data_IF_011983264542
#
_entry.id   IF_011983264542
#
_cell.length_a   1.000
_cell.length_b   1.000
_cell.length_c   1.000
_cell.angle_alpha   90.00
_cell.angle_beta   90.00
_cell.angle_gamma   90.00
#
_symmetry.space_group_name_H-M   'P 1'
#
loop_
_entity.id
_entity.type
_entity.pdbx_description
1 polymer ?
#
# COMPACT_ATOMS: atom_id res chain seq x y z
N UNK A 1 -9.86 7.38 0.62
CA UNK A 1 -10.02 7.45 2.04
C UNK A 1 -9.84 6.37 2.92
N UNK A 2 -9.14 6.18 4.33
CA UNK A 2 -8.82 5.03 4.80
C UNK A 2 -10.08 5.52 6.10
N UNK A 3 -10.98 4.90 7.03
CA UNK A 3 -11.58 5.29 8.40
C UNK A 3 -10.64 4.26 9.22
N UNK A 4 -10.66 4.81 10.54
CA UNK A 4 -10.48 4.46 11.54
C UNK A 4 -11.59 3.97 12.45
N UNK A 5 -12.15 2.65 13.04
CA UNK A 5 -13.22 2.37 12.90
C UNK A 5 -13.29 1.69 14.29
N UNK A 6 -13.79 2.02 15.80
CA UNK A 6 -13.45 1.19 16.96
C UNK A 6 -14.71 0.02 16.78
N UNK A 7 -13.83 -1.43 16.32
CA UNK A 7 -15.04 -2.29 16.26
C UNK A 7 -16.02 -2.67 17.30
N UNK A 8 -16.01 -2.36 18.68
CA UNK A 8 -16.71 -2.69 19.73
C UNK A 8 -17.93 -1.99 19.40
N UNK A 9 -17.52 -0.51 19.36
CA UNK A 9 -19.01 0.73 19.21
C UNK A 9 -19.28 0.99 18.02
N UNK A 10 -18.55 0.72 17.01
CA UNK A 10 -18.75 1.16 15.58
C UNK A 10 -18.59 3.09 15.69
N UNK A 11 -17.65 3.23 16.60
CA UNK A 11 -17.05 4.75 16.48
C UNK A 11 -16.39 5.31 15.49
N UNK A 12 -16.76 6.01 14.75
CA UNK A 12 -15.39 6.35 13.87
C UNK A 12 -14.37 7.34 15.19
N UNK A 13 -13.03 6.75 14.50
CA UNK A 13 -11.81 7.48 15.57
C UNK A 13 -11.11 8.60 14.79
N UNK A 14 -11.05 8.00 13.22
CA UNK A 14 -10.04 9.31 12.53
C UNK A 14 -10.17 8.58 11.40
N UNK A 15 -10.19 9.22 10.20
CA UNK A 15 -9.33 9.28 8.74
C UNK A 15 -8.20 9.99 8.16
N UNK A 16 -7.85 9.17 7.25
CA UNK A 16 -7.12 9.74 6.25
C UNK A 16 -7.37 9.98 4.56
N UNK A 17 -6.70 10.60 3.67
CA UNK A 17 -7.24 10.46 2.28
C UNK A 17 -5.60 9.32 1.89
N UNK A 18 -5.96 8.61 0.85
CA UNK A 18 -5.81 7.43 0.08
C UNK A 18 -6.42 7.19 -0.81
N UNK A 19 -5.98 7.18 -2.06
CA UNK A 19 -6.78 6.49 -3.29
C UNK A 19 -6.48 4.96 -3.02
N UNK A 20 -7.46 4.42 -3.34
CA UNK A 20 -7.72 3.07 -3.56
C UNK A 20 -7.09 2.23 -2.68
N UNK A 21 -7.18 2.80 -1.57
CA UNK A 21 -5.92 1.41 -0.54
C UNK A 21 -6.64 0.11 -0.56
N UNK A 22 -5.46 -0.92 -0.83
CA UNK A 22 -5.55 -2.07 -0.76
C UNK A 22 -5.48 -3.13 0.91
N UNK A 23 -5.02 -3.65 1.27
CA UNK A 23 -4.05 -4.52 2.13
C UNK A 23 -3.18 -3.33 3.27
N UNK A 24 -3.48 -3.40 4.55
CA UNK A 24 -2.76 -2.49 5.96
C UNK A 24 -2.12 -3.63 6.65
N UNK A 25 -0.51 -3.86 6.84
CA UNK A 25 0.07 -4.25 7.71
C UNK A 25 0.71 -2.96 9.17
N UNK A 26 1.01 -3.41 9.92
CA UNK A 26 1.41 -2.96 10.97
C UNK A 26 2.85 -3.27 11.57
N UNK A 27 3.39 -2.56 11.94
CA UNK A 27 4.87 -2.94 11.94
C UNK A 27 5.40 -3.16 13.65
N UNK A 28 6.46 -2.91 13.76
CA UNK A 28 6.71 -3.63 15.22
C UNK A 28 6.79 -2.01 16.26
N UNK A 29 7.03 -1.03 15.21
CA UNK A 29 6.77 0.64 16.14
C UNK A 29 5.29 1.11 16.53
N UNK A 30 4.15 0.01 15.89
CA UNK A 30 2.85 0.10 15.73
C UNK A 30 2.47 1.04 14.58
N UNK A 31 3.04 1.18 13.50
CA UNK A 31 2.75 2.37 12.35
C UNK A 31 2.12 1.10 11.37
N UNK A 32 0.82 1.78 10.53
CA UNK A 32 0.49 1.56 9.38
C UNK A 32 1.02 1.51 8.15
N UNK A 33 1.11 0.59 7.50
CA UNK A 33 1.65 0.28 6.04
C UNK A 33 0.73 -0.20 5.14
N UNK A 34 0.25 1.02 4.17
CA UNK A 34 -0.54 0.70 3.13
C UNK A 34 -0.26 1.18 2.12
N UNK A 35 -1.01 -0.39 0.94
CA UNK A 35 -0.30 -0.02 -0.11
C UNK A 35 -1.78 0.27 -0.79
N UNK A 36 -1.35 1.54 -1.75
CA UNK A 36 -2.49 2.26 -2.55
C UNK A 36 -2.08 1.76 -3.89
N UNK A 37 -3.44 1.70 -4.71
CA UNK A 37 -3.44 1.69 -6.64
C UNK A 37 -3.52 3.20 -6.70
N UNK A 38 -2.58 3.40 -7.92
CA UNK A 38 -2.49 4.66 -8.21
C UNK A 38 -3.06 4.78 -9.81
N UNK A 39 -3.83 3.28 -10.30
CA UNK A 39 -4.15 3.65 -12.13
C UNK A 39 -5.82 4.14 -11.73
N UNK A 40 -5.51 4.45 -12.77
CA UNK A 40 -7.33 4.37 -13.27
C UNK A 40 -7.81 3.03 -13.49
N UNK A 41 -9.46 2.43 -12.95
CA UNK A 41 -9.47 1.16 -13.08
C UNK A 41 -10.20 1.16 -14.39
N UNK A 42 -10.64 2.04 -14.68
CA UNK A 42 -11.19 1.87 -16.25
C UNK A 42 -10.56 1.42 -17.40
N UNK A 43 -9.50 2.74 -17.16
CA UNK A 43 -8.43 2.68 -18.61
C UNK A 43 -7.39 1.96 -18.34
N UNK A 44 -6.87 1.42 -17.13
CA UNK A 44 -5.75 0.47 -17.07
C UNK A 44 -5.94 -0.56 -16.15
N UNK A 45 -5.34 -1.78 -16.46
CA UNK A 45 -5.98 -3.17 -16.24
C UNK A 45 -4.48 -4.14 -16.60
N UNK A 46 -4.51 -5.09 -15.48
CA UNK A 46 -3.55 -6.03 -15.74
C UNK A 46 -3.68 -7.30 -16.50
N UNK A 47 -5.58 -7.31 -17.26
CA UNK A 47 -5.77 -8.42 -17.81
C UNK A 47 -5.04 -9.15 -19.15
N UNK A 48 -3.90 -8.43 -19.63
CA UNK A 48 -3.48 -8.66 -20.70
C UNK A 48 -1.97 -8.89 -20.38
N UNK A 49 -1.69 -8.86 -19.61
CA UNK A 49 -0.96 -9.67 -18.67
C UNK A 49 -0.45 -11.27 -18.46
N UNK A 50 0.50 -11.95 -19.50
CA UNK A 50 0.39 -12.94 -19.54
C UNK A 50 2.09 -13.48 -18.99
N UNK A 51 2.84 -12.84 -19.04
CA UNK A 51 3.97 -13.35 -18.47
C UNK A 51 4.57 -11.87 -17.81
N UNK A 52 5.34 -12.42 -16.77
CA UNK A 52 5.97 -11.04 -16.14
C UNK A 52 5.41 -10.18 -15.23
N UNK A 53 5.38 -8.83 -14.19
CA UNK A 53 5.09 -7.99 -13.47
C UNK A 53 3.68 -7.44 -14.57
N UNK A 54 2.50 -7.64 -13.48
CA UNK A 54 1.52 -6.36 -14.01
C UNK A 54 2.09 -4.61 -13.74
N UNK A 55 2.66 -3.61 -14.33
CA UNK A 55 3.56 -2.65 -14.12
C UNK A 55 2.29 -1.45 -13.59
N UNK A 56 1.27 -1.57 -12.96
CA UNK A 56 0.43 -0.57 -12.90
C UNK A 56 1.47 0.18 -11.36
N UNK A 57 0.74 1.23 -11.57
CA UNK A 57 1.48 2.50 -10.54
C UNK A 57 0.89 1.99 -9.10
N UNK A 58 1.46 2.13 -8.24
CA UNK A 58 0.98 2.00 -6.29
C UNK A 58 2.12 3.47 -5.66
N UNK A 59 1.22 3.10 -4.81
CA UNK A 59 2.12 4.05 -3.84
C UNK A 59 2.21 3.11 -2.10
N UNK A 60 3.30 3.30 -1.59
CA UNK A 60 3.16 2.98 -0.27
C UNK A 60 2.76 3.99 1.06
N UNK A 61 2.03 3.81 1.57
CA UNK A 61 1.70 5.02 2.81
C UNK A 61 2.48 4.43 4.11
N UNK A 62 3.06 5.52 4.55
CA UNK A 62 2.87 5.20 6.20
C UNK A 62 1.93 6.01 7.34
N UNK A 63 1.44 5.52 8.03
CA UNK A 63 0.22 6.71 8.61
C UNK A 63 0.73 6.00 10.20
N UNK A 64 0.31 7.60 10.83
CA UNK A 64 0.47 6.92 12.53
C UNK A 64 -0.95 6.56 12.84
N UNK A 65 -1.25 5.10 13.57
CA UNK A 65 -2.73 4.72 14.04
C UNK A 65 -3.44 5.39 15.27
N UNK A 66 -2.72 6.25 15.90
CA UNK A 66 -3.29 7.26 16.98
C UNK A 66 -3.79 8.88 16.43
N UNK A 67 -2.83 9.35 15.66
CA UNK A 67 -3.07 10.54 15.25
C UNK A 67 -4.20 10.44 13.88
N UNK A 68 -3.70 9.77 12.73
CA UNK A 68 -4.47 9.42 12.01
C UNK A 68 -3.53 10.45 10.69
N UNK A 69 -2.20 10.69 10.71
CA UNK A 69 -1.35 11.49 9.96
C UNK A 69 -0.96 10.57 9.17
N UNK A 70 -0.61 10.36 7.79
CA UNK A 70 -0.34 9.90 6.67
C UNK A 70 1.01 10.81 5.70
N UNK A 71 1.79 9.59 5.04
CA UNK A 71 2.48 10.47 4.17
C UNK A 71 2.87 9.18 3.21
N UNK A 72 2.91 10.03 2.25
CA UNK A 72 3.44 9.00 1.04
C UNK A 72 5.33 8.61 1.34
N UNK A 73 5.31 7.47 1.61
CA UNK A 73 6.44 6.58 1.78
C UNK A 73 7.66 6.52 0.79
N UNK A 74 6.89 6.13 -0.49
CA UNK A 74 7.26 5.54 -1.84
C UNK A 74 6.11 5.40 -2.40
N UNK A 75 6.08 6.06 -4.20
CA UNK A 75 5.59 5.88 -4.94
C UNK A 75 6.28 5.60 -6.08
N UNK A 76 6.33 4.43 -7.19
CA UNK A 76 6.32 3.50 -7.75
C UNK A 76 5.15 3.43 -9.04
N UNK A 77 6.08 3.73 -10.37
CA UNK A 77 5.17 3.50 -11.75
C UNK A 77 6.47 2.29 -12.57
N UNK A 78 5.90 1.65 -13.28
CA UNK A 78 6.41 0.60 -13.71
C UNK A 78 7.89 -0.22 -13.04
N UNK A 79 8.14 -0.62 -13.97
CA UNK A 79 9.31 -1.48 -13.10
C UNK A 79 10.07 -1.15 -12.15
N UNK A 80 10.72 -1.61 -11.33
CA UNK A 80 10.65 -3.42 -11.50
C UNK A 80 9.40 -4.25 -11.31
N UNK A 81 8.36 -3.43 -10.08
CA UNK A 81 7.54 -4.09 -10.22
C UNK A 81 6.48 -2.76 -10.27
N UNK A 82 4.90 -3.42 -10.14
CA UNK A 82 4.07 -2.59 -10.00
C UNK A 82 2.44 -2.94 -9.25
N UNK A 83 1.59 -2.69 -9.19
CA UNK A 83 0.63 -3.29 -8.85
C UNK A 83 1.21 -4.06 -7.05
N UNK A 84 1.16 -3.09 -6.36
CA UNK A 84 1.55 -3.71 -5.11
C UNK A 84 0.40 -3.57 -4.16
N UNK A 85 -0.02 -4.66 -3.37
CA UNK A 85 -0.97 -4.96 -2.75
C UNK A 85 -1.08 -5.21 -1.61
N UNK A 86 0.62 -4.87 -0.88
CA UNK A 86 0.93 -5.15 0.34
C UNK A 86 2.04 -4.15 0.65
N UNK A 87 2.78 -3.71 1.78
CA UNK A 87 3.72 -3.53 1.92
C UNK A 87 3.92 -3.69 3.95
N UNK A 88 4.75 -4.75 3.64
CA UNK A 88 5.14 -4.58 5.52
C UNK A 88 6.61 -4.51 5.59
N UNK A 89 6.40 -3.56 6.57
CA UNK A 89 8.48 -3.25 7.42
C UNK A 89 9.12 -4.38 8.01
N UNK A 90 9.80 -4.62 7.63
CA UNK A 90 10.85 -5.65 8.74
C UNK A 90 12.24 -5.12 9.00
N UNK A 91 12.41 -4.11 10.19
CA UNK A 91 13.69 -4.22 10.56
C UNK A 91 14.03 -2.64 9.93
N UNK A 92 14.79 -2.91 8.55
CA UNK A 92 15.49 -1.50 8.11
C UNK A 92 15.27 -1.53 6.60
N UNK A 93 13.86 -2.58 6.45
CA UNK A 93 13.30 -2.91 4.82
C UNK A 93 11.46 -2.70 5.09
N UNK A 94 11.31 -2.49 3.61
CA UNK A 94 9.77 -2.41 3.85
C UNK A 94 9.89 -3.48 2.48
N UNK A 95 9.14 -4.42 2.43
CA UNK A 95 8.66 -5.63 1.30
C UNK A 95 7.38 -5.04 1.22
N UNK A 96 7.49 -5.38 -0.36
CA UNK A 96 6.12 -5.20 -0.92
C UNK A 96 6.06 -6.34 -1.90
N UNK A 97 4.64 -7.01 -1.88
CA UNK A 97 4.27 -7.96 -3.08
C UNK A 97 2.80 -7.66 -4.11
N UNK A 98 2.70 -7.97 -4.99
CA UNK A 98 1.85 -7.67 -5.79
C UNK A 98 0.72 -8.29 -6.21
N UNK A 99 -0.50 -8.25 -6.55
CA UNK A 99 -1.97 -9.11 -7.05
C UNK A 99 -0.86 -9.54 -8.43
N UNK A 100 -0.86 -8.87 -9.11
CA UNK A 100 -0.29 -9.73 -10.37
C UNK A 100 1.13 -9.47 -10.50
N UNK A 101 2.52 -10.76 -10.85
CA UNK A 101 3.20 -10.55 -10.69
C UNK A 101 4.24 -11.67 -10.41
N UNK A 102 5.42 -11.85 -10.16
CA UNK A 102 6.42 -12.94 -10.31
C UNK A 102 7.73 -12.42 -9.42
N UNK A 103 7.78 -11.33 -8.88
CA UNK A 103 8.42 -11.10 -7.96
C UNK A 103 7.96 -9.97 -6.72
N UNK A 104 8.81 -9.78 -5.46
CA UNK A 104 8.74 -9.45 -4.47
C UNK A 104 9.54 -8.11 -4.59
N UNK A 105 9.57 -6.76 -4.08
CA UNK A 105 10.78 -5.78 -4.17
C UNK A 105 10.80 -5.22 -2.50
N UNK A 106 11.83 -4.49 -2.36
CA UNK A 106 12.01 -3.94 -1.32
C UNK A 106 13.02 -2.97 -1.29
N UNK A 107 12.62 -1.89 -0.43
CA UNK A 107 12.82 -0.92 -0.14
C UNK A 107 13.36 -0.50 1.38
N UNK A 108 14.81 0.07 1.50
CA UNK A 108 14.78 0.55 2.89
C UNK A 108 13.94 1.43 3.74
N UNK A 109 13.92 1.13 4.59
CA UNK A 109 12.68 1.89 5.55
C UNK A 109 13.64 3.46 6.18
N UNK A 110 14.42 4.11 5.70
CA UNK A 110 14.72 5.12 6.48
C UNK A 110 13.89 6.63 5.79
#
# INVERSE_FOLDING_TARGET
>A
KTIKIDRSSGKREGEFTVQQPDNITVDDEGNLWVASHKNDPIGQTCALVTEGPCLLPYEVIKADPETMQAEVFLSQDGAPMGYATVALKVGDRVFMGSAHGDRVVSSPAY
#
